data_IF_073863542696
#
_entry.id   IF_073863542696
#
_cell.length_a   1.000
_cell.length_b   1.000
_cell.length_c   1.000
_cell.angle_alpha   90.00
_cell.angle_beta   90.00
_cell.angle_gamma   90.00
#
_symmetry.space_group_name_H-M   'P 1'
#
loop_
_entity.id
_entity.type
_entity.pdbx_description
1 polymer ?
#
# COMPACT_ATOMS: atom_id res chain seq x y z
N UNK A 1 -19.84 -17.26 14.18
CA UNK A 1 -18.77 -16.65 13.92
C UNK A 1 -18.87 -14.98 14.44
N UNK A 2 -17.71 -14.57 14.78
CA UNK A 2 -17.42 -13.50 15.34
C UNK A 2 -17.82 -12.20 14.62
N UNK A 3 -17.82 -10.85 15.19
CA UNK A 3 -18.41 -9.60 14.20
C UNK A 3 -16.85 -9.23 12.92
N UNK A 4 -15.50 -9.60 13.89
CA UNK A 4 -14.02 -9.53 13.05
C UNK A 4 -14.49 -10.57 12.03
N UNK A 5 -15.22 -11.88 12.03
CA UNK A 5 -14.91 -12.86 11.18
C UNK A 5 -15.85 -12.94 9.88
N UNK A 6 -17.75 -11.99 10.60
CA UNK A 6 -18.08 -11.34 9.86
C UNK A 6 -17.92 -10.32 8.81
N UNK A 7 -17.08 -9.48 9.16
CA UNK A 7 -16.76 -8.40 8.25
C UNK A 7 -15.70 -8.61 7.74
N UNK A 8 -14.57 -9.30 8.05
CA UNK A 8 -13.87 -9.62 6.80
C UNK A 8 -14.43 -10.70 5.63
N UNK A 9 -15.47 -11.85 6.26
CA UNK A 9 -15.92 -12.55 4.80
C UNK A 9 -17.01 -11.31 4.34
N UNK A 10 -17.50 -10.40 4.52
CA UNK A 10 -18.32 -8.99 4.11
C UNK A 10 -17.20 -8.39 3.06
N UNK A 11 -15.84 -7.88 3.44
CA UNK A 11 -15.03 -7.79 2.36
C UNK A 11 -14.87 -8.51 1.37
N UNK A 12 -14.41 -10.08 1.79
CA UNK A 12 -14.16 -10.84 0.79
C UNK A 12 -15.00 -11.22 -0.11
N UNK A 13 -16.25 -11.35 0.11
CA UNK A 13 -17.67 -11.07 -0.57
C UNK A 13 -17.41 -9.97 -1.87
N UNK A 14 -17.45 -8.54 -0.83
CA UNK A 14 -17.18 -7.62 -1.60
C UNK A 14 -16.32 -7.21 -2.63
N UNK A 15 -15.22 -8.33 -2.42
CA UNK A 15 -13.89 -7.84 -3.33
C UNK A 15 -13.96 -8.76 -4.41
N UNK A 16 -14.94 -10.13 -4.11
CA UNK A 16 -14.85 -10.52 -5.37
C UNK A 16 -16.06 -10.68 -6.55
N UNK A 17 -16.97 -10.35 -5.79
CA UNK A 17 -18.22 -9.39 -6.25
C UNK A 17 -18.04 -8.38 -7.19
N UNK A 18 -16.89 -7.14 -6.92
CA UNK A 18 -16.40 -6.03 -6.94
C UNK A 18 -18.00 -5.39 -6.63
N UNK A 19 -18.39 -5.16 -5.83
CA UNK A 19 -19.22 -4.88 -5.26
C UNK A 19 -18.79 -3.49 -3.29
N UNK A 20 -19.59 -3.01 -3.34
CA UNK A 20 -19.47 -1.82 -1.82
C UNK A 20 -20.52 -2.31 -1.13
N UNK A 21 -20.22 -1.83 0.21
CA UNK A 21 -21.05 -2.46 1.70
C UNK A 21 -21.02 -0.76 2.04
N UNK A 22 -22.56 -0.53 2.08
CA UNK A 22 -22.89 1.32 2.49
C UNK A 22 -22.57 0.87 4.08
N UNK A 23 -22.05 1.69 4.85
CA UNK A 23 -21.41 1.85 6.66
C UNK A 23 -22.50 1.33 7.34
N UNK A 24 -24.18 1.89 6.49
CA UNK A 24 -24.82 2.06 7.28
C UNK A 24 -25.72 0.62 7.87
N UNK A 25 -25.08 -0.14 6.72
CA UNK A 25 -25.15 -1.96 7.26
C UNK A 25 -24.87 -2.39 8.04
N UNK A 26 -23.34 -2.14 8.34
CA UNK A 26 -22.14 -2.90 9.07
C UNK A 26 -22.29 -1.69 10.44
N UNK A 27 -23.21 -1.11 10.42
CA UNK A 27 -23.44 -0.43 12.19
C UNK A 27 -24.93 -1.08 12.43
N UNK A 28 -25.94 -1.23 11.95
CA UNK A 28 -26.91 -2.00 11.81
C UNK A 28 -26.41 -3.46 12.49
N UNK A 29 -25.85 -3.98 12.15
CA UNK A 29 -25.17 -5.07 12.38
C UNK A 29 -23.94 -5.18 13.54
N UNK A 30 -23.58 -4.19 14.16
CA UNK A 30 -22.73 -4.08 15.03
C UNK A 30 -21.09 -3.93 14.63
N UNK A 31 -20.83 -4.18 13.06
CA UNK A 31 -19.82 -5.08 12.59
C UNK A 31 -18.64 -3.80 12.39
N UNK A 32 -18.58 -2.51 12.72
CA UNK A 32 -17.63 -1.28 12.73
C UNK A 32 -16.98 -1.55 13.60
N UNK A 33 -15.38 -1.83 13.10
CA UNK A 33 -14.60 -2.19 14.30
C UNK A 33 -14.10 -0.67 15.01
N UNK A 34 -13.88 -0.65 16.51
CA UNK A 34 -13.69 0.56 17.06
C UNK A 34 -12.28 1.17 17.30
N UNK A 35 -11.50 -0.36 17.33
CA UNK A 35 -10.11 0.02 17.55
C UNK A 35 -9.07 -0.21 16.09
N UNK A 36 -8.23 0.15 16.26
CA UNK A 36 -6.49 -0.76 15.46
C UNK A 36 -6.25 -1.94 15.27
N UNK A 37 -6.60 -2.17 16.63
CA UNK A 37 -6.26 -3.65 17.13
C UNK A 37 -7.60 -4.41 16.77
N UNK A 38 -8.84 -4.15 16.54
CA UNK A 38 -10.01 -4.98 15.66
C UNK A 38 -9.87 -4.82 14.30
N UNK A 39 -9.46 -3.65 14.01
CA UNK A 39 -9.54 -3.18 12.11
C UNK A 39 -8.06 -4.45 11.88
N UNK A 40 -7.14 -4.75 12.74
CA UNK A 40 -5.71 -5.47 11.91
C UNK A 40 -6.54 -6.98 12.20
N UNK A 41 -7.19 -7.19 13.36
CA UNK A 41 -7.89 -8.44 13.44
C UNK A 41 -8.77 -9.23 12.11
N UNK A 42 -9.43 -7.96 11.78
CA UNK A 42 -9.86 -7.97 10.69
C UNK A 42 -9.10 -8.55 9.08
N UNK A 43 -8.13 -7.67 9.08
CA UNK A 43 -7.18 -7.90 8.18
C UNK A 43 -6.68 -9.10 8.38
N UNK A 44 -6.30 -9.98 9.65
CA UNK A 44 -6.22 -11.19 9.44
C UNK A 44 -6.58 -12.34 8.99
N UNK A 45 -8.47 -12.07 9.69
CA UNK A 45 -9.37 -13.05 9.29
C UNK A 45 -9.57 -12.92 7.67
N UNK A 46 -9.55 -11.51 6.99
CA UNK A 46 -9.49 -11.58 5.74
C UNK A 46 -8.39 -12.48 4.84
N UNK A 47 -7.44 -12.62 5.09
CA UNK A 47 -6.36 -13.51 4.83
C UNK A 47 -6.77 -14.94 4.89
N UNK A 48 -7.23 -15.13 5.91
CA UNK A 48 -8.06 -16.69 5.49
C UNK A 48 -8.98 -16.96 4.89
N UNK A 49 -10.00 -15.95 4.95
CA UNK A 49 -10.94 -16.07 3.23
C UNK A 49 -10.36 -15.87 2.22
N UNK A 50 -9.24 -14.88 2.10
CA UNK A 50 -8.69 -14.96 0.89
C UNK A 50 -8.03 -16.15 -0.09
N UNK A 51 -7.83 -16.76 1.16
CA UNK A 51 -6.46 -17.86 0.45
C UNK A 51 -5.39 -17.51 -0.49
N UNK A 52 -5.29 -16.19 -0.17
CA UNK A 52 -3.81 -15.80 -1.29
C UNK A 52 -2.58 -15.50 0.11
N UNK A 53 -1.30 -16.02 -0.77
CA UNK A 53 -0.60 -15.40 0.31
C UNK A 53 -0.63 -13.66 0.32
N UNK A 54 0.11 -13.09 2.00
CA UNK A 54 0.59 -12.24 1.76
C UNK A 54 2.05 -11.53 0.88
N UNK A 55 1.86 -11.41 0.14
CA UNK A 55 3.30 -10.99 -0.85
C UNK A 55 4.27 -9.58 -0.53
N UNK A 56 3.43 -8.32 0.51
CA UNK A 56 3.65 -7.27 0.70
C UNK A 56 2.87 -6.69 1.82
N UNK A 57 3.04 -5.36 2.30
CA UNK A 57 2.80 -4.61 3.27
C UNK A 57 2.90 -2.86 2.39
N UNK A 58 1.78 -2.67 2.74
CA UNK A 58 1.42 -1.35 2.93
C UNK A 58 1.66 -0.63 4.23
N UNK A 59 2.69 0.26 4.82
CA UNK A 59 2.69 0.94 5.81
C UNK A 59 2.47 2.50 5.78
N UNK A 60 2.31 3.16 6.98
CA UNK A 60 1.86 4.28 7.36
C UNK A 60 1.72 4.73 8.93
N UNK A 61 2.37 5.98 8.90
CA UNK A 61 2.00 6.91 10.06
C UNK A 61 1.01 7.89 10.26
N UNK A 62 0.09 7.82 11.05
CA UNK A 62 -0.87 8.48 11.29
C UNK A 62 -0.54 9.51 12.04
N UNK A 63 -1.36 10.32 11.94
CA UNK A 63 -1.11 11.75 12.57
C UNK A 63 -0.69 11.73 14.04
N UNK A 64 -1.37 11.13 14.82
CA UNK A 64 -1.23 10.70 15.92
C UNK A 64 0.43 9.73 16.52
N UNK A 65 0.87 9.74 15.37
CA UNK A 65 2.63 8.96 15.61
C UNK A 65 2.10 7.58 15.12
N UNK A 66 0.92 6.81 15.98
CA UNK A 66 0.56 5.49 15.55
C UNK A 66 0.74 4.43 14.03
N UNK A 67 1.73 3.57 13.90
CA UNK A 67 2.18 3.21 12.88
C UNK A 67 1.38 1.63 12.49
N UNK A 68 0.43 1.91 11.21
CA UNK A 68 -0.76 0.88 10.54
C UNK A 68 0.24 0.33 9.71
N UNK A 69 -0.27 -1.42 8.96
CA UNK A 69 -0.05 -2.09 8.11
C UNK A 69 -1.24 -2.54 7.30
N UNK A 70 -1.31 -2.39 6.25
CA UNK A 70 -2.07 -3.26 5.27
C UNK A 70 -1.44 -4.51 4.37
N UNK A 71 -1.99 -5.59 4.35
CA UNK A 71 -1.64 -6.12 3.62
C UNK A 71 -2.12 -6.20 2.29
N UNK A 72 -0.66 -6.66 1.17
CA UNK A 72 -0.53 -6.57 0.21
C UNK A 72 -0.52 -8.26 -1.19
N UNK A 73 -1.84 -8.17 -1.21
CA UNK A 73 -2.13 -10.00 -1.81
C UNK A 73 -2.04 -10.11 -3.38
N UNK A 74 -2.14 -9.08 -4.15
CA UNK A 74 -1.99 -9.06 -5.33
C UNK A 74 -0.26 -8.20 -5.31
N UNK A 75 0.49 -8.74 -6.33
CA UNK A 75 1.56 -8.11 -6.84
C UNK A 75 2.34 -8.52 -8.05
N UNK A 76 2.61 -7.75 -8.89
CA UNK A 76 3.06 -7.64 -10.02
C UNK A 76 4.94 -6.70 -10.13
N UNK A 77 5.45 -7.36 -11.37
CA UNK A 77 6.78 -6.25 -11.65
C UNK A 77 6.52 -6.26 -12.82
N UNK A 78 6.92 -4.64 -13.27
CA UNK A 78 6.68 -4.51 -14.83
C UNK A 78 7.46 -5.40 -15.77
N UNK A 79 8.65 -5.88 -15.28
CA UNK A 79 9.41 -6.77 -16.01
C UNK A 79 8.57 -8.55 -15.99
N UNK A 80 7.62 -8.62 -15.72
CA UNK A 80 6.95 -10.31 -15.25
C UNK A 80 6.21 -10.27 -16.72
N UNK A 81 6.07 -11.13 -17.13
CA UNK A 81 5.00 -11.56 -18.65
C UNK A 81 3.55 -11.64 -18.24
N UNK A 82 3.70 -11.81 -16.30
CA UNK A 82 2.21 -11.68 -16.16
C UNK A 82 1.58 -9.92 -16.50
N UNK A 83 2.26 -8.84 -16.06
CA UNK A 83 2.11 -7.51 -16.34
C UNK A 83 0.72 -7.43 -17.37
N UNK A 84 0.59 -7.96 -18.44
CA UNK A 84 -0.57 -7.90 -19.23
C UNK A 84 -1.84 -8.26 -18.67
N UNK A 85 -2.13 -8.90 -17.73
CA UNK A 85 -3.31 -9.42 -16.85
C UNK A 85 -3.10 -8.17 -15.62
N UNK A 86 -2.37 -7.74 -15.25
CA UNK A 86 -2.43 -6.13 -14.23
C UNK A 86 -2.13 -4.90 -15.25
N UNK A 87 -3.32 -4.38 -14.49
CA UNK A 87 -4.14 -4.02 -13.26
C UNK A 87 -5.41 -4.72 -13.56
N UNK A 88 -6.00 -4.89 -12.42
CA UNK A 88 -7.25 -5.73 -11.78
C UNK A 88 -8.17 -4.82 -12.30
N UNK A 89 -9.61 -5.28 -12.86
CA UNK A 89 -10.84 -4.48 -12.88
C UNK A 89 -10.86 -3.95 -11.76
N UNK A 90 -11.88 -2.62 -11.74
CA UNK A 90 -12.20 -1.91 -10.74
C UNK A 90 -11.35 -0.96 -10.21
N UNK A 91 -10.25 -0.95 -10.40
CA UNK A 91 -9.44 -0.48 -9.91
C UNK A 91 -10.34 1.24 -9.93
N UNK A 92 -9.64 2.06 -9.18
CA UNK A 92 -10.16 3.53 -8.98
C UNK A 92 -9.28 4.29 -9.10
N UNK A 93 -8.16 4.28 -8.16
CA UNK A 93 -7.37 5.19 -8.26
C UNK A 93 -6.15 4.75 -8.31
N UNK A 94 -4.22 5.48 -8.16
CA UNK A 94 -3.49 5.36 -8.83
C UNK A 94 -2.62 5.91 -7.10
N UNK A 95 -1.69 5.42 -6.80
CA UNK A 95 -1.02 6.04 -5.68
C UNK A 95 0.36 5.66 -6.25
N UNK A 96 1.75 6.70 -6.11
CA UNK A 96 2.65 6.54 -7.09
C UNK A 96 3.77 6.40 -5.88
N UNK A 97 4.60 5.39 -5.42
CA UNK A 97 5.46 5.42 -4.08
C UNK A 97 6.69 4.64 -3.96
N UNK A 98 7.35 5.34 -3.50
CA UNK A 98 9.20 4.09 -3.03
C UNK A 98 8.68 3.01 -2.43
N UNK A 99 8.74 1.60 -2.72
CA UNK A 99 9.02 0.63 -2.23
C UNK A 99 10.35 0.18 -2.15
N UNK A 100 10.08 -1.05 -1.17
CA UNK A 100 11.36 -1.31 -0.87
C UNK A 100 10.74 -3.24 -0.68
N UNK A 101 12.16 -4.25 -0.97
CA UNK A 101 11.76 -5.76 -1.08
C UNK A 101 13.11 -5.98 0.10
N UNK A 102 12.14 -6.88 1.01
CA UNK A 102 12.94 -7.16 1.99
C UNK A 102 14.13 -8.15 1.39
N UNK A 103 15.64 -8.26 2.38
CA UNK A 103 16.37 -8.99 2.52
C UNK A 103 16.40 -10.42 3.35
N UNK A 104 15.48 -10.45 4.56
CA UNK A 104 15.64 -10.96 5.80
C UNK A 104 14.09 -10.42 6.52
N UNK A 105 13.58 -11.72 6.83
CA UNK A 105 12.50 -11.37 7.71
C UNK A 105 12.49 -10.65 9.20
N UNK A 106 11.83 -9.53 9.35
CA UNK A 106 12.03 -8.49 10.00
C UNK A 106 11.60 -9.36 11.91
N UNK A 107 12.37 -9.24 12.54
CA UNK A 107 11.92 -9.75 14.21
C UNK A 107 10.86 -9.03 14.64
N UNK A 108 9.84 -9.72 15.96
CA UNK A 108 9.20 -8.97 16.46
C UNK A 108 9.24 -8.07 16.99
N UNK A 109 8.16 -6.44 17.35
CA UNK A 109 8.89 -5.52 18.25
C UNK A 109 9.39 -6.11 19.82
N UNK A 110 8.87 -6.83 20.28
CA UNK A 110 9.55 -7.29 21.08
C UNK A 110 11.02 -7.84 21.95
N UNK A 111 11.93 -8.54 20.20
CA UNK A 111 13.14 -8.72 20.16
C UNK A 111 14.11 -7.67 20.31
N UNK A 112 13.53 -6.09 20.48
CA UNK A 112 14.46 -4.99 20.39
C UNK A 112 14.09 -3.90 19.58
N UNK A 113 14.32 -2.91 20.27
CA UNK A 113 14.04 -1.48 18.80
C UNK A 113 14.84 -0.95 17.93
N UNK A 114 14.03 -1.41 16.64
CA UNK A 114 15.40 -0.87 15.74
C UNK A 114 15.28 0.08 15.15
N UNK A 115 16.38 0.41 15.04
CA UNK A 115 16.64 2.19 14.36
C UNK A 115 16.56 2.03 12.46
N UNK A 116 16.97 3.48 12.60
CA UNK A 116 16.89 3.36 10.78
C UNK A 116 17.97 2.62 9.86
N UNK A 117 19.09 2.61 10.99
CA UNK A 117 20.28 2.03 10.39
C UNK A 117 19.76 0.65 10.57
N UNK A 118 19.58 0.21 11.45
CA UNK A 118 19.28 -1.44 11.26
C UNK A 118 18.22 -1.98 10.35
N UNK A 119 17.25 -1.12 9.85
CA UNK A 119 16.35 -1.28 8.82
C UNK A 119 16.65 -1.21 7.55
N UNK A 120 17.67 -0.56 7.31
CA UNK A 120 18.74 0.01 6.21
C UNK A 120 18.92 -1.41 5.51
N UNK A 121 19.77 -2.29 6.40
CA UNK A 121 20.40 -3.92 6.35
C UNK A 121 19.56 -4.32 6.10
N UNK A 122 17.99 -4.61 6.16
CA UNK A 122 17.08 -5.25 5.58
C UNK A 122 16.44 -5.13 4.29
N UNK A 123 17.19 -3.93 3.32
CA UNK A 123 16.56 -3.75 2.50
C UNK A 123 17.19 -4.29 1.52
N UNK A 124 17.28 -4.90 0.53
CA UNK A 124 17.46 -5.68 -0.69
C UNK A 124 17.30 -5.07 -1.79
N UNK A 125 16.75 -4.01 -1.93
CA UNK A 125 16.34 -3.13 -3.52
C UNK A 125 15.10 -2.09 -2.89
N UNK A 126 15.49 -1.06 -4.15
CA UNK A 126 14.75 0.25 -3.68
C UNK A 126 13.90 0.08 -5.02
N UNK A 127 12.30 0.77 -5.13
CA UNK A 127 11.91 0.92 -6.43
C UNK A 127 10.86 1.75 -6.65
N UNK A 128 10.63 2.32 -7.91
CA UNK A 128 9.58 2.98 -7.88
C UNK A 128 8.55 2.16 -7.70
N UNK A 129 7.10 2.32 -7.46
CA UNK A 129 5.72 1.58 -7.93
C UNK A 129 4.79 2.42 -7.44
N UNK A 130 4.05 1.63 -7.97
CA UNK A 130 2.40 1.79 -7.94
C UNK A 130 1.33 1.01 -7.27
N UNK A 131 0.90 1.15 -6.22
CA UNK A 131 -0.64 0.46 -5.51
C UNK A 131 -1.74 1.41 -6.44
N UNK A 132 -2.81 0.26 -6.57
CA UNK A 132 -3.87 0.14 -7.23
C UNK A 132 -4.81 0.33 -5.74
N UNK A 133 -5.57 1.28 -5.94
CA UNK A 133 -6.78 1.56 -5.31
C UNK A 133 -8.40 1.12 -5.53
N UNK A 134 -9.15 0.52 -4.29
CA UNK A 134 -10.48 -0.23 -4.71
C UNK A 134 -10.85 0.26 -3.62
N UNK A 135 -11.75 0.46 -3.30
CA UNK A 135 -12.53 0.81 -1.74
C UNK A 135 -13.58 -0.26 -1.61
N UNK A 136 -14.28 -1.22 -0.61
CA UNK A 136 -15.22 -1.82 -0.94
C UNK A 136 -16.57 -1.28 0.09
N UNK A 137 -15.86 -0.06 0.14
CA UNK A 137 -16.92 0.73 0.88
C UNK A 137 -17.89 1.67 0.50
N UNK A 138 -19.05 2.04 -0.24
CA UNK A 138 -19.40 3.10 -0.95
C UNK A 138 -19.38 4.45 0.16
N UNK A 139 -18.87 4.98 0.83
CA UNK A 139 -18.20 5.71 1.37
C UNK A 139 -16.88 6.07 1.61
N UNK A 140 -16.46 5.29 0.90
CA UNK A 140 -14.68 5.42 0.73
C UNK A 140 -14.02 5.31 1.84
N UNK A 141 -12.91 6.52 1.62
CA UNK A 141 -11.89 6.62 3.27
C UNK A 141 -12.99 8.14 4.25
N UNK A 142 -14.08 7.83 3.63
CA UNK A 142 -15.23 8.78 4.59
C UNK A 142 -15.58 8.12 5.84
N UNK A 143 -14.93 7.30 6.15
CA UNK A 143 -15.68 6.31 7.31
C UNK A 143 -14.64 6.56 8.78
N UNK A 144 -15.04 5.88 9.72
CA UNK A 144 -13.97 5.61 10.80
C UNK A 144 -13.02 4.96 10.28
N UNK A 145 -11.71 5.71 11.07
CA UNK A 145 -10.53 5.38 10.39
C UNK A 145 -10.12 3.82 10.90
N UNK A 146 -10.56 3.36 12.10
CA UNK A 146 -10.47 1.82 11.97
C UNK A 146 -11.58 0.96 10.81
N UNK A 147 -12.12 1.55 10.69
CA UNK A 147 -13.39 0.38 9.47
C UNK A 147 -12.06 0.71 8.05
N UNK A 148 -11.46 1.86 7.87
CA UNK A 148 -10.91 2.25 6.34
C UNK A 148 -9.56 1.55 6.64
N UNK A 149 -8.87 0.98 7.37
CA UNK A 149 -7.89 0.26 8.30
C UNK A 149 -8.40 -1.18 7.50
N UNK A 150 -9.51 -1.80 7.93
CA UNK A 150 -10.09 -2.93 8.01
C UNK A 150 -10.35 -3.42 6.68
N UNK A 151 -10.44 -2.23 5.67
CA UNK A 151 -10.69 -2.01 4.26
C UNK A 151 -9.38 -2.15 3.64
N UNK A 152 -7.93 -2.63 4.26
CA UNK A 152 -6.93 -2.57 3.66
C UNK A 152 -6.23 -1.35 3.59
N UNK A 153 -6.83 -0.10 4.09
CA UNK A 153 -6.36 0.97 3.47
C UNK A 153 -6.71 1.15 1.83
N UNK A 154 -8.02 0.65 1.63
CA UNK A 154 -8.45 0.52 -0.24
C UNK A 154 -7.24 -0.23 -0.95
N UNK A 155 -6.00 -1.02 -0.62
CA UNK A 155 -5.38 -1.66 -1.48
C UNK A 155 -6.09 -2.54 -2.46
N UNK A 156 -5.88 -2.46 -3.59
CA UNK A 156 -6.24 -3.50 -4.46
C UNK A 156 -5.13 -4.79 -5.28
N UNK A 157 -3.87 -3.51 -5.11
CA UNK A 157 -2.90 -4.61 -5.84
C UNK A 157 -1.49 -3.97 -5.78
N UNK A 158 -0.50 -4.11 -6.24
CA UNK A 158 0.81 -3.65 -6.32
C UNK A 158 1.39 -4.06 -7.50
N UNK A 159 2.13 -2.76 -8.19
CA UNK A 159 3.00 -3.09 -9.38
C UNK A 159 4.26 -2.50 -9.07
N UNK A 160 5.45 -3.14 -8.89
CA UNK A 160 6.76 -2.91 -8.21
C UNK A 160 7.17 -2.23 -10.03
N UNK A 161 7.61 -1.30 -9.94
CA UNK A 161 8.28 -1.12 -11.34
C UNK A 161 9.81 -0.93 -11.14
N UNK A 162 10.65 -0.11 -11.94
CA UNK A 162 11.91 0.21 -11.92
C UNK A 162 12.93 0.20 -10.92
N UNK A 163 13.97 -0.97 -10.35
CA UNK A 163 14.76 -0.36 -9.68
C UNK A 163 15.46 0.44 -9.69
N UNK A 164 15.85 1.59 -8.81
CA UNK A 164 16.21 3.00 -8.06
C UNK A 164 17.49 2.66 -7.55
N UNK A 165 18.28 3.91 -7.58
CA UNK A 165 19.51 3.70 -6.42
C UNK A 165 19.23 3.66 -5.42
N UNK A 166 19.93 3.12 -4.31
CA UNK A 166 19.48 3.30 -2.81
C UNK A 166 19.53 4.67 -2.25
N UNK A 167 20.49 5.39 -2.46
CA UNK A 167 20.61 6.99 -2.51
C UNK A 167 19.36 7.55 -2.44
N UNK A 168 18.02 7.65 -3.96
CA UNK A 168 16.87 7.55 -3.91
C UNK A 168 16.38 8.16 -2.50
N UNK A 169 17.06 7.03 -1.28
CA UNK A 169 16.20 7.17 0.03
C UNK A 169 16.70 8.19 0.68
N UNK A 170 17.92 8.75 0.69
CA UNK A 170 18.42 10.23 0.83
C UNK A 170 18.62 11.11 0.40
N UNK A 171 17.53 11.33 -0.52
CA UNK A 171 16.99 12.27 -1.90
C UNK A 171 16.18 13.24 -1.16
N UNK A 172 15.38 11.89 -0.49
CA UNK A 172 13.56 11.95 0.05
C UNK A 172 14.09 12.13 1.69
N UNK A 173 14.80 12.17 1.77
CA UNK A 173 15.23 12.31 3.57
C UNK A 173 15.94 13.70 3.63
N UNK A 174 16.40 14.38 2.95
CA UNK A 174 17.05 15.43 2.39
C UNK A 174 15.87 16.65 3.49
N UNK A 175 16.76 18.29 3.34
CA UNK A 175 15.66 19.22 3.46
C UNK A 175 15.13 19.91 2.21
N UNK A 176 14.72 19.19 1.70
CA UNK A 176 13.89 19.37 0.29
C UNK A 176 14.14 20.55 -0.88
N UNK A 177 15.60 20.45 -0.60
CA UNK A 177 16.76 21.02 -1.76
C UNK A 177 16.50 20.35 -3.16
N UNK A 178 16.72 19.16 -2.90
CA UNK A 178 16.85 18.05 -4.30
C UNK A 178 15.29 17.52 -4.64
N UNK A 179 14.29 17.79 -4.98
CA UNK A 179 12.44 17.53 -5.23
C UNK A 179 12.97 17.09 -6.21
N UNK A 180 12.81 15.57 -6.62
CA UNK A 180 12.62 15.03 -7.90
C UNK A 180 11.17 15.91 -8.84
N UNK A 181 11.18 15.86 -9.49
CA UNK A 181 9.74 15.68 -10.49
C UNK A 181 9.32 14.71 -11.09
N UNK A 182 8.08 14.74 -10.60
CA UNK A 182 7.00 13.45 -11.06
C UNK A 182 5.99 13.65 -11.96
N UNK A 183 6.51 12.61 -12.94
CA UNK A 183 4.73 13.09 -14.13
C UNK A 183 3.98 11.54 -14.16
N UNK A 184 2.71 12.10 -13.98
CA UNK A 184 1.61 10.66 -14.51
C UNK A 184 0.79 11.53 -15.00
N UNK A 185 0.63 10.53 -16.50
CA UNK A 185 -0.14 11.26 -17.38
C UNK A 185 -0.85 9.76 -18.08
N UNK A 186 -2.22 9.88 -18.54
CA UNK A 186 -2.91 8.68 -19.21
C UNK A 186 -3.62 8.94 -20.27
N UNK A 187 -2.93 8.62 -21.79
CA UNK A 187 -3.04 8.77 -22.85
C UNK A 187 -2.12 10.04 -23.08
N UNK A 188 -3.07 10.98 -23.60
CA UNK A 188 -2.40 12.17 -23.65
C UNK A 188 -2.82 13.71 -22.26
N UNK A 189 -3.34 13.07 -21.13
CA UNK A 189 -3.91 13.74 -20.51
C UNK A 189 -2.83 13.99 -19.28
N UNK A 190 -2.46 14.87 -18.60
CA UNK A 190 -1.39 15.28 -17.71
C UNK A 190 -2.06 14.69 -16.40
N UNK A 191 -2.03 13.63 -15.76
CA UNK A 191 -2.82 13.85 -14.17
C UNK A 191 -2.22 14.33 -12.90
N UNK A 192 -0.94 13.87 -13.26
CA UNK A 192 -0.02 14.85 -11.91
C UNK A 192 1.74 15.07 -12.64
N UNK A 193 2.17 16.33 -12.01
CA UNK A 193 3.08 16.92 -12.77
C UNK A 193 3.82 17.99 -11.59
N UNK A 194 4.16 17.48 -10.65
CA UNK A 194 5.07 18.29 -9.87
C UNK A 194 6.32 17.67 -9.11
N UNK A 195 6.95 18.54 -8.19
CA UNK A 195 7.96 18.13 -7.12
C UNK A 195 7.41 17.58 -6.20
N UNK A 196 8.14 16.93 -6.02
CA UNK A 196 7.92 15.65 -4.66
C UNK A 196 8.45 15.58 -3.71
N UNK A 197 7.63 15.23 -2.54
CA UNK A 197 8.77 14.91 -1.30
C UNK A 197 7.69 13.41 -0.79
N UNK A 198 8.25 12.93 -0.28
CA UNK A 198 7.77 11.66 1.01
C UNK A 198 6.96 12.33 2.17
N UNK A 199 5.62 11.84 2.41
CA UNK A 199 4.84 12.32 3.11
C UNK A 199 5.13 12.33 4.26
N UNK A 200 6.55 11.24 5.09
CA UNK A 200 6.79 11.31 6.23
C UNK A 200 8.36 11.76 6.30
N UNK A 201 8.85 12.82 5.47
CA UNK A 201 10.21 13.05 4.81
C UNK A 201 11.42 12.12 4.79
N UNK A 202 10.93 10.62 5.05
CA UNK A 202 11.83 9.82 4.73
C UNK A 202 10.89 8.69 4.40
N UNK A 203 10.95 8.04 3.33
CA UNK A 203 10.78 6.40 3.24
C UNK A 203 10.75 5.54 3.93
N UNK A 204 12.03 5.52 4.64
CA UNK A 204 11.93 4.40 5.72
C UNK A 204 11.12 4.74 7.16
N UNK A 205 11.02 5.66 7.62
CA UNK A 205 10.33 6.08 8.67
C UNK A 205 8.67 5.52 8.91
N UNK A 206 8.24 5.22 7.95
CA UNK A 206 7.17 4.04 8.17
C UNK A 206 7.24 2.73 8.28
N UNK A 207 8.49 2.31 7.64
CA UNK A 207 8.94 0.94 8.36
C UNK A 207 9.45 0.78 9.43
N UNK A 208 10.39 2.40 10.12
CA UNK A 208 10.86 2.01 11.12
C UNK A 208 9.61 2.11 12.49
N UNK A 209 8.97 2.93 11.98
CA UNK A 209 7.53 3.17 12.86
C UNK A 209 6.82 1.53 12.95
N UNK A 210 6.29 1.39 11.99
CA UNK A 210 6.12 -0.20 12.35
C UNK A 210 6.32 -1.56 12.85
N UNK A 211 7.91 -1.68 12.64
CA UNK A 211 8.67 -2.82 12.46
C UNK A 211 9.21 -2.62 14.71
N UNK A 212 8.80 -0.92 14.58
CA UNK A 212 8.80 -0.92 16.80
C UNK A 212 7.42 -0.84 17.18
N UNK A 213 6.58 -1.05 16.59
CA UNK A 213 5.10 -1.10 16.91
C UNK A 213 4.54 -2.24 17.66
N UNK A 214 3.63 -2.60 18.35
CA UNK A 214 2.78 -3.74 19.10
C UNK A 214 2.34 -4.35 17.92
N UNK A 215 1.67 -4.11 16.59
CA UNK A 215 1.58 -4.87 15.10
C UNK A 215 1.95 -5.95 14.87
N UNK A 216 3.68 -5.48 15.11
CA UNK A 216 4.79 -6.09 14.89
C UNK A 216 4.78 -7.46 15.14
N UNK A 217 4.53 -8.49 14.96
CA UNK A 217 4.44 -9.99 15.90
C UNK A 217 6.00 -10.79 15.01
N UNK A 218 6.60 -9.94 14.56
CA UNK A 218 7.67 -10.81 13.52
C UNK A 218 7.22 -11.64 12.31
N UNK A 219 6.16 -11.73 12.22
CA UNK A 219 5.01 -13.13 11.21
C UNK A 219 4.75 -12.42 9.71
N UNK A 220 4.60 -10.85 10.23
CA UNK A 220 4.20 -9.76 8.64
C UNK A 220 5.35 -9.86 7.95
N UNK A 221 6.36 -9.36 8.40
CA UNK A 221 7.34 -8.36 7.13
C UNK A 221 8.39 -9.33 7.23
N UNK A 222 8.29 -10.10 6.29
CA UNK A 222 9.24 -11.47 5.60
C UNK A 222 10.43 -11.24 4.10
N UNK A 223 11.22 -12.02 4.56
CA UNK A 223 11.97 -11.75 2.99
C UNK A 223 11.13 -11.91 1.94
N UNK A 224 11.66 -11.01 1.05
CA UNK A 224 10.83 -11.29 -0.06
C UNK A 224 9.63 -10.33 -0.45
N UNK A 225 9.05 -10.17 0.66
CA UNK A 225 7.96 -9.01 0.70
C UNK A 225 8.13 -7.46 0.18
N UNK A 226 7.49 -6.92 -0.80
CA UNK A 226 7.15 -5.77 -1.15
C UNK A 226 7.01 -4.74 0.38
N UNK A 227 7.52 -3.56 0.85
CA UNK A 227 7.23 -2.89 1.83
C UNK A 227 6.47 -1.08 0.95
N UNK A 228 5.71 -0.75 1.12
CA UNK A 228 5.75 0.77 0.56
C UNK A 228 5.02 1.49 1.73
N UNK A 229 5.27 2.75 1.15
CA UNK A 229 5.25 3.50 3.10
C UNK A 229 4.63 4.95 2.85
N UNK A 230 4.05 5.55 1.84
CA UNK A 230 3.07 6.47 1.61
C UNK A 230 3.28 6.68 0.10
N UNK A 231 2.14 7.52 -0.55
CA UNK A 231 2.46 8.08 -1.76
C UNK A 231 2.98 9.56 -1.96
N UNK A 232 4.06 10.00 -2.96
CA UNK A 232 4.55 10.95 -3.30
C UNK A 232 3.42 12.19 -4.04
N UNK A 233 1.94 11.83 -4.61
CA UNK A 233 1.11 12.26 -5.53
C UNK A 233 -0.53 12.41 -4.58
N UNK A 234 0.02 11.61 -3.26
CA UNK A 234 -1.27 10.75 -2.68
C UNK A 234 -2.42 10.10 -3.81
N UNK A 235 -3.35 10.04 -3.39
CA UNK A 235 -4.49 8.82 -4.69
C UNK A 235 -4.86 9.79 -5.98
N UNK A 236 -4.53 9.80 -6.82
CA UNK A 236 -4.74 9.98 -8.36
C UNK A 236 -6.22 9.30 -8.56
N UNK A 237 -7.33 9.46 -9.20
CA UNK A 237 -8.50 9.11 -9.74
C UNK A 237 -8.09 8.54 -11.07
N UNK A 238 -8.03 6.83 -11.33
CA UNK A 238 -8.19 6.34 -12.45
C UNK A 238 -8.96 5.48 -12.53
N UNK A 239 -9.30 4.70 -13.50
CA UNK A 239 -10.08 3.74 -13.81
C UNK A 239 -8.61 2.65 -14.85
N UNK A 240 -7.57 3.39 -15.01
CA UNK A 240 -6.67 2.76 -15.60
C UNK A 240 -7.17 2.54 -17.12
N UNK A 241 -8.16 3.21 -17.78
CA UNK A 241 -8.74 3.32 -19.01
C UNK A 241 -7.85 3.83 -20.44
N UNK A 242 -6.85 3.95 -20.00
CA UNK A 242 -5.39 4.15 -20.98
C UNK A 242 -4.04 3.64 -20.75
N UNK A 243 -3.03 3.95 -21.68
CA UNK A 243 -1.77 3.74 -20.91
C UNK A 243 -1.23 4.80 -20.36
N UNK A 244 -1.31 4.22 -18.75
CA UNK A 244 -0.74 5.32 -17.71
C UNK A 244 1.24 5.18 -17.71
N UNK A 245 1.19 6.18 -17.94
CA UNK A 245 2.77 6.64 -17.82
C UNK A 245 3.50 7.41 -16.31
N UNK A 246 4.17 6.59 -15.56
CA UNK A 246 4.52 6.81 -14.40
C UNK A 246 6.26 6.96 -14.75
N UNK A 247 6.94 8.74 -14.37
CA UNK A 247 8.53 9.16 -14.33
C UNK A 247 8.49 9.67 -13.01
N UNK A 248 9.51 9.19 -12.80
CA UNK A 248 10.06 10.23 -11.40
C UNK A 248 11.73 10.71 -12.15
N UNK A 249 11.76 11.85 -12.53
CA UNK A 249 12.24 12.47 -13.78
C UNK A 249 13.46 11.81 -13.80
N UNK A 250 14.92 11.89 -13.43
CA UNK A 250 15.78 11.06 -13.51
C UNK A 250 16.30 9.37 -12.94
N UNK A 251 14.99 9.46 -12.55
CA UNK A 251 14.92 7.81 -11.14
C UNK A 251 15.11 7.11 -11.92
N UNK A 252 13.53 7.20 -12.51
CA UNK A 252 12.63 5.56 -13.43
C UNK A 252 11.77 6.15 -13.30
N UNK A 253 11.40 5.36 -15.08
CA UNK A 253 9.84 5.40 -15.27
C UNK A 253 9.45 3.91 -15.66
N UNK A 254 7.99 3.91 -15.75
CA UNK A 254 7.38 2.94 -16.36
C UNK A 254 5.72 3.41 -16.95
N UNK A 255 4.91 1.68 -17.39
CA UNK A 255 3.63 2.34 -17.85
C UNK A 255 2.91 1.10 -17.22
N UNK A 256 1.47 1.65 -17.08
CA UNK A 256 0.70 0.78 -16.85
C UNK A 256 -0.78 0.56 -17.54
N UNK A 257 -0.78 -0.63 -17.79
CA UNK A 257 -1.95 -0.61 -19.26
C UNK A 257 -3.08 -1.18 -18.43
N UNK A 258 -3.81 -0.72 -18.54
CA UNK A 258 -5.41 -1.31 -17.95
C UNK A 258 -6.03 -2.81 -18.86
N UNK A 259 -6.70 -3.39 -18.37
CA UNK A 259 -7.40 -4.45 -18.84
C UNK A 259 -7.86 -4.17 -20.38
N UNK A 260 -7.24 -5.18 -21.37
CA UNK A 260 -8.23 -4.84 -23.00
C UNK A 260 -9.33 -5.39 -22.66
N UNK A 261 -10.31 -4.23 -22.54
CA UNK A 261 -11.50 -4.74 -23.44
C UNK A 261 -11.87 -5.58 -24.45
#
# INVERSE_FOLDING_TARGET
>A
MTAIGRLAENFAEASRRGARIPVAELEAEGLVPGTLSSAMAVQRAFAEHWAKPVVGWKLAIRPDGEAVGAPIFDCVRVDDANLASFPKDGTEGVEVEICFTLSADLPASTAGRMTRTDLAGFIDKVHLGAELLRYRLVEKNQVPFPLFLADRLANHGFVVGPELDQGIVEVFTGNGENLLQLTVTEGTVSLFDTKVKHPNGDPLAPLVAFANSAFNTGEMLKAGNVVTTGSLCGAIPSGLAGEMRIRLESAGAFTLSGPKR
#
